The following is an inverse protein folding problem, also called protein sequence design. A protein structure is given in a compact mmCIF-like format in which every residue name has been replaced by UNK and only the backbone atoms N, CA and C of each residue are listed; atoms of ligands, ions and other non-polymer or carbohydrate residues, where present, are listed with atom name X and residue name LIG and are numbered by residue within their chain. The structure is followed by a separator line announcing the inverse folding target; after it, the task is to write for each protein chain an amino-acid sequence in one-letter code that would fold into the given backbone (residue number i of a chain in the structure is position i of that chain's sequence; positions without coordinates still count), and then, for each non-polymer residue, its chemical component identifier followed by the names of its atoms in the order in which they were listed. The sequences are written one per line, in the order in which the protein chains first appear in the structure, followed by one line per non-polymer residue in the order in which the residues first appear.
data_IF_708216159579
#
_entry.id   IF_708216159579
#
_cell.length_a   1.000
_cell.length_b   1.000
_cell.length_c   1.000
_cell.angle_alpha   90.00
_cell.angle_beta   90.00
_cell.angle_gamma   90.00
#
_symmetry.space_group_name_H-M   'P 1'
#
loop_
_entity.id
_entity.type
_entity.pdbx_description
1 polymer ?
#
# COMPACT_ATOMS: atom_id res chain seq x y z
N UNK A 1 9.99 -5.61 21.88
CA UNK A 1 8.98 -6.05 21.21
C UNK A 1 9.89 -6.72 20.14
N UNK A 2 8.92 -7.49 19.25
CA UNK A 2 9.17 -8.44 18.41
C UNK A 2 8.90 -7.58 17.19
N UNK A 3 10.15 -6.96 16.18
CA UNK A 3 9.79 -6.32 15.25
C UNK A 3 9.67 -6.92 13.83
N UNK A 4 8.38 -6.50 12.85
CA UNK A 4 7.93 -7.30 11.93
C UNK A 4 8.54 -6.15 10.85
N UNK A 5 9.46 -7.10 9.94
CA UNK A 5 9.75 -6.19 8.57
C UNK A 5 8.27 -6.04 7.27
N UNK A 6 8.21 -4.81 7.30
CA UNK A 6 7.11 -4.72 6.75
C UNK A 6 7.02 -4.05 4.79
N UNK A 7 6.45 -4.17 4.15
CA UNK A 7 6.25 -3.55 3.06
C UNK A 7 5.00 -2.96 2.87
N UNK A 8 5.10 -1.23 2.46
CA UNK A 8 3.23 -0.90 2.38
C UNK A 8 3.20 -0.72 1.34
N UNK A 9 2.36 -1.11 0.55
CA UNK A 9 1.57 -1.07 -0.98
C UNK A 9 0.15 -0.24 -0.56
N UNK A 10 0.28 1.27 -0.99
CA UNK A 10 -0.79 2.39 -0.90
C UNK A 10 -1.03 2.98 -2.58
N UNK A 11 -2.09 3.78 -2.63
CA UNK A 11 -2.91 4.23 -3.01
C UNK A 11 -2.81 5.70 -2.64
N UNK A 12 -2.04 5.95 -1.75
CA UNK A 12 -1.91 7.46 -1.28
C UNK A 12 -2.45 8.64 -1.84
N UNK A 13 -3.11 10.14 -1.64
CA UNK A 13 -3.19 10.63 -2.66
C UNK A 13 -4.95 10.77 -3.10
N UNK A 14 -5.49 10.21 -3.23
CA UNK A 14 -7.32 10.01 -3.58
C UNK A 14 -7.93 10.22 -1.82
N UNK A 15 -7.28 9.62 -0.80
CA UNK A 15 -8.32 9.55 0.53
C UNK A 15 -7.08 10.04 1.20
N UNK A 16 -7.42 10.73 2.67
CA UNK A 16 -6.43 11.21 3.26
C UNK A 16 -6.17 9.93 4.63
N UNK A 17 -6.52 8.52 4.54
CA UNK A 17 -6.29 7.36 5.34
C UNK A 17 -5.50 7.05 4.71
N UNK A 18 -4.62 7.16 3.73
CA UNK A 18 -3.51 6.51 3.56
C UNK A 18 -2.29 6.95 4.25
N UNK A 19 -2.36 8.42 3.90
CA UNK A 19 -1.55 9.42 4.58
C UNK A 19 -1.33 9.04 6.22
N UNK A 20 -2.38 8.97 6.73
CA UNK A 20 -2.85 9.23 7.85
C UNK A 20 -2.62 6.89 8.38
N UNK A 21 -2.12 6.03 7.65
CA UNK A 21 -1.62 4.77 7.68
C UNK A 21 -0.05 5.08 7.32
N UNK A 22 0.56 5.82 6.56
CA UNK A 22 1.91 6.01 6.70
C UNK A 22 2.55 6.88 7.41
N UNK A 23 2.18 7.87 7.86
CA UNK A 23 2.44 8.18 9.35
C UNK A 23 2.19 7.44 10.37
N UNK A 24 1.42 6.75 10.58
CA UNK A 24 1.36 5.67 11.32
C UNK A 24 2.62 4.60 11.57
N UNK A 25 2.66 3.96 10.73
CA UNK A 25 3.54 2.81 10.20
C UNK A 25 4.95 3.70 10.37
N UNK A 26 5.41 5.06 9.81
CA UNK A 26 7.06 5.73 10.67
C UNK A 26 7.10 5.68 11.90
N UNK A 27 5.71 5.91 12.42
CA UNK A 27 6.32 6.20 14.29
C UNK A 27 6.12 4.41 14.75
N UNK A 28 5.75 3.15 14.37
CA UNK A 28 5.00 2.04 14.54
C UNK A 28 7.13 1.34 15.26
N UNK A 29 7.08 1.37 16.62
CA UNK A 29 7.99 0.74 16.92
C UNK A 29 8.43 -1.24 16.31
N UNK A 30 7.30 -1.52 15.96
CA UNK A 30 6.81 -3.13 15.37
C UNK A 30 7.22 -3.11 13.95
N UNK A 31 6.63 -2.15 13.21
CA UNK A 31 7.38 -2.11 12.07
C UNK A 31 8.88 -1.77 11.55
N UNK A 32 9.25 -2.39 10.99
CA UNK A 32 10.58 -2.30 9.92
C UNK A 32 9.91 -2.34 8.94
N UNK A 33 10.24 -0.89 8.23
CA UNK A 33 9.32 -0.86 6.50
C UNK A 33 10.69 -0.76 6.13
N UNK A 34 10.57 -1.40 4.91
CA UNK A 34 11.65 -1.67 4.22
C UNK A 34 11.41 -1.22 2.58
N UNK A 35 9.93 -0.92 2.05
CA UNK A 35 9.74 -0.42 0.83
C UNK A 35 8.53 0.00 1.33
N UNK A 36 8.05 1.26 0.98
CA UNK A 36 6.68 1.36 -0.21
C UNK A 36 6.50 1.57 -1.35
N UNK A 37 5.06 0.93 -2.16
CA UNK A 37 4.99 0.73 -3.21
C UNK A 37 3.52 1.72 -3.58
N UNK A 38 3.75 1.99 -4.33
CA UNK A 38 2.68 3.39 -5.08
C UNK A 38 1.81 2.67 -6.08
N UNK A 39 0.32 2.19 -6.03
CA UNK A 39 -0.49 1.76 -7.01
C UNK A 39 -1.73 2.68 -7.27
N UNK A 40 -2.12 2.11 -9.10
CA UNK A 40 -3.23 3.17 -9.39
C UNK A 40 -3.14 4.56 -9.59
N UNK A 41 -3.62 5.21 -10.81
CA UNK A 41 -3.94 6.18 -11.02
C UNK A 41 -2.27 6.57 -11.57
N UNK A 42 -1.87 7.61 -10.96
CA UNK A 42 -0.56 8.69 -11.43
C UNK A 42 0.12 8.32 -9.99
N UNK A 43 0.81 6.83 -10.44
CA UNK A 43 1.69 6.39 -9.52
C UNK A 43 3.04 7.22 -8.75
N UNK A 44 3.31 8.28 -9.77
CA UNK A 44 4.24 9.00 -9.86
C UNK A 44 4.34 10.20 -9.05
N UNK A 45 3.31 10.91 -9.09
CA UNK A 45 2.25 11.53 -7.99
C UNK A 45 2.23 11.13 -6.32
N UNK A 46 1.53 9.93 -6.45
CA UNK A 46 1.81 9.69 -5.36
C UNK A 46 3.18 9.26 -5.10
N UNK A 47 4.38 8.43 -5.24
CA UNK A 47 5.03 8.76 -5.35
C UNK A 47 6.39 10.08 -4.66
N UNK A 48 5.86 11.07 -4.95
CA UNK A 48 5.76 12.09 -4.55
C UNK A 48 5.54 12.08 -2.74
N UNK A 49 4.36 12.29 -2.91
CA UNK A 49 3.53 12.27 -1.53
C UNK A 49 4.19 11.48 -0.44
N UNK A 50 4.26 10.51 -0.99
CA UNK A 50 5.38 8.96 0.27
C UNK A 50 6.87 9.83 0.70
N UNK A 51 7.88 10.23 -0.97
CA UNK A 51 8.98 11.01 -0.80
C UNK A 51 8.64 12.00 0.77
N UNK A 52 7.52 12.88 0.08
CA UNK A 52 7.82 14.70 0.99
C UNK A 52 7.29 13.70 2.42
N UNK A 53 6.81 12.89 2.72
CA UNK A 53 6.10 12.17 4.04
C UNK A 53 7.29 11.73 4.48
N UNK A 54 8.40 10.69 3.88
CA UNK A 54 9.61 10.13 4.37
C UNK A 54 10.47 11.14 4.78
N UNK A 55 10.90 12.38 4.08
CA UNK A 55 11.76 13.37 4.28
C UNK A 55 11.16 13.87 5.88
N UNK A 56 10.54 14.70 5.61
CA UNK A 56 9.85 15.09 6.97
C UNK A 56 9.48 13.82 7.95
N UNK A 57 9.54 12.81 8.11
CA UNK A 57 9.51 12.37 8.92
C UNK A 57 11.08 11.59 8.97
N UNK A 58 12.01 11.76 8.57
CA UNK A 58 13.84 11.32 8.93
C UNK A 58 14.02 10.09 8.28
N UNK A 59 13.20 9.20 7.26
CA UNK A 59 13.43 8.22 7.35
C UNK A 59 13.35 7.81 5.75
N UNK A 60 14.11 8.69 5.31
CA UNK A 60 15.06 8.94 3.98
C UNK A 60 15.61 7.47 4.02
N UNK A 61 15.91 6.63 4.40
CA UNK A 61 16.04 5.00 4.05
C UNK A 61 15.23 4.22 3.77
N UNK A 62 13.75 4.64 3.85
CA UNK A 62 13.44 3.68 3.14
C UNK A 62 12.89 3.64 1.72
N UNK A 63 13.15 2.92 0.53
CA UNK A 63 13.03 3.34 -0.65
C UNK A 63 11.51 3.20 -1.07
N UNK A 64 11.41 3.63 -1.92
CA UNK A 64 9.86 4.26 -3.00
C UNK A 64 10.03 3.52 -4.24
N UNK A 65 8.98 2.69 -4.56
CA UNK A 65 8.76 1.69 -5.70
C UNK A 65 7.35 2.13 -6.38
N UNK A 66 7.84 2.67 -7.94
CA UNK A 66 6.91 3.25 -8.55
C UNK A 66 6.00 2.21 -9.03
N UNK A 67 4.79 1.64 -9.04
CA UNK A 67 3.73 0.79 -9.68
C UNK A 67 3.36 1.13 -11.00
N UNK A 68 3.07 0.59 -11.82
CA UNK A 68 2.01 0.92 -12.96
C UNK A 68 1.15 1.68 -12.75
N UNK A 69 1.26 2.79 -13.53
CA UNK A 69 -0.03 4.20 -13.83
C UNK A 69 -0.82 3.06 -14.47
N UNK A 70 -2.50 3.88 -14.11
CA UNK A 70 -3.25 3.15 -15.02
C UNK A 70 -4.12 4.56 -15.69
N UNK A 71 -3.50 5.78 -15.40
CA UNK A 71 -4.24 7.02 -15.93
C UNK A 71 -3.13 8.55 -15.36
N UNK A 72 -2.48 9.26 -15.60
CA UNK A 72 -2.00 10.48 -14.85
C UNK A 72 -3.32 11.68 -14.12
N UNK A 73 -3.83 11.22 -13.72
CA UNK A 73 -5.09 11.16 -13.30
C UNK A 73 -4.26 11.84 -11.68
N UNK A 74 -4.01 13.28 -11.18
CA UNK A 74 -3.44 13.33 -10.10
C UNK A 74 -4.85 13.39 -9.18
N UNK A 75 -4.73 13.41 -7.50
CA UNK A 75 -5.48 13.69 -6.28
C UNK A 75 -5.69 14.96 -5.77
N UNK A 76 -6.68 14.70 -4.85
CA UNK A 76 -6.62 16.19 -4.01
C UNK A 76 -5.78 16.70 -3.27
N UNK A 77 -4.83 15.42 -2.98
CA UNK A 77 -3.38 15.74 -2.24
C UNK A 77 -2.50 16.48 -3.24
N UNK A 78 -2.71 16.72 -4.59
CA UNK A 78 -1.72 17.53 -5.44
C UNK A 78 -0.77 18.83 -5.24
N UNK A 79 -2.11 19.45 -4.68
CA UNK A 79 -1.33 20.92 -4.43
C UNK A 79 -0.39 20.91 -2.85
N UNK A 80 -0.26 19.85 -2.28
CA UNK A 80 0.46 19.65 -1.34
C UNK A 80 1.79 19.02 -2.17
N UNK A 81 2.21 18.76 -3.37
CA UNK A 81 3.49 18.17 -3.68
C UNK A 81 3.61 18.80 -5.06
N UNK A 82 2.83 19.68 -5.60
CA UNK A 82 3.13 20.16 -7.03
C UNK A 82 4.27 20.35 -7.05
N UNK A 83 4.86 21.18 -6.39
CA UNK A 83 6.48 21.53 -6.13
C UNK A 83 7.83 20.97 -6.17
N UNK A 84 7.12 19.75 -6.05
CA UNK A 84 8.00 18.67 -5.23
C UNK A 84 8.84 17.64 -6.32
N UNK A 85 9.70 17.59 -6.57
CA UNK A 85 10.60 16.83 -7.62
C UNK A 85 11.20 15.51 -6.85
N UNK A 86 10.47 14.65 -7.74
CA UNK A 86 11.18 13.35 -7.07
C UNK A 86 12.45 12.99 -7.03
N UNK A 87 13.06 13.69 -8.35
CA UNK A 87 14.65 13.14 -8.43
C UNK A 87 15.48 13.78 -7.13
N UNK A 88 14.78 15.20 -6.15
CA UNK A 88 14.95 15.67 -5.47
C UNK A 88 15.33 14.41 -4.10
N UNK A 89 14.46 13.37 -4.14
CA UNK A 89 14.40 12.59 -2.95
C UNK A 89 16.40 11.93 -2.43
N UNK A 90 16.03 11.99 -1.30
CA UNK A 90 17.61 11.41 -1.07
C UNK A 90 17.73 10.02 -0.83
N UNK A 91 16.41 9.34 -0.54
CA UNK A 91 16.56 7.71 -0.56
C UNK A 91 15.88 7.41 -1.86
N UNK A 92 16.29 6.12 -2.03
CA UNK A 92 16.18 5.46 -3.43
C UNK A 92 14.67 5.53 -3.88
N UNK A 93 14.79 5.82 -5.27
CA UNK A 93 13.38 5.35 -6.35
C UNK A 93 13.71 4.63 -6.76
N UNK A 94 12.46 3.16 -7.52
CA UNK A 94 12.22 2.42 -8.39
C UNK A 94 11.50 2.71 -9.44
N UNK A 95 11.76 2.80 -10.42
CA UNK A 95 11.01 3.07 -11.50
C UNK A 95 9.96 1.88 -11.77
N UNK A 96 10.85 0.68 -11.52
CA UNK A 96 9.62 -0.36 -11.22
C UNK A 96 9.34 -0.96 -10.15
N UNK A 97 8.13 -0.36 -9.39
CA UNK A 97 7.93 -0.69 -7.97
C UNK A 97 7.26 -2.62 -7.95
N UNK A 98 6.99 -2.87 -8.95
CA UNK A 98 7.00 -4.46 -8.94
C UNK A 98 7.52 -5.07 -8.77
N UNK A 99 9.09 -5.02 -9.80
CA UNK A 99 10.43 -5.19 -9.71
C UNK A 99 11.12 -5.02 -7.94
N UNK A 100 11.03 -3.79 -8.01
CA UNK A 100 11.45 -3.25 -6.38
C UNK A 100 10.96 -4.48 -5.37
N UNK A 101 9.52 -5.06 -5.48
CA UNK A 101 8.35 -5.55 -4.34
C UNK A 101 9.09 -7.19 -4.77
N UNK A 102 9.36 -7.54 -5.82
CA UNK A 102 9.63 -9.28 -5.72
C UNK A 102 11.03 -9.02 -5.38
N UNK A 103 11.89 -8.12 -5.70
CA UNK A 103 13.58 -8.25 -5.00
C UNK A 103 13.26 -8.22 -3.73
N UNK A 104 12.65 -7.13 -2.87
CA UNK A 104 12.97 -6.88 -1.35
C UNK A 104 12.36 -8.16 -0.92
N UNK A 105 10.80 -8.90 -0.95
CA UNK A 105 10.12 -9.63 -0.22
C UNK A 105 11.40 -11.06 -0.91
N UNK A 106 11.94 -11.61 -1.91
CA UNK A 106 13.22 -12.69 -2.13
C UNK A 106 14.43 -12.14 -1.62
N UNK A 107 15.03 -11.07 -1.51
CA UNK A 107 16.04 -10.94 -0.54
C UNK A 107 16.33 -10.75 0.85
N UNK A 108 14.62 -10.91 1.78
CA UNK A 108 14.52 -10.96 2.56
C UNK A 108 15.01 -12.20 3.37
N UNK A 109 15.83 -12.21 4.53
CA UNK A 109 15.99 -13.33 5.31
C UNK A 109 15.10 -13.97 6.16
N UNK A 110 13.92 -13.32 6.28
CA UNK A 110 12.91 -13.47 6.87
C UNK A 110 11.96 -13.06 6.28
N UNK A 111 10.28 -13.86 6.40
CA UNK A 111 9.23 -13.89 5.87
C UNK A 111 8.90 -12.49 6.16
N UNK A 112 8.40 -11.61 5.07
CA UNK A 112 7.83 -9.71 4.87
C UNK A 112 6.64 -9.97 4.70
N UNK A 113 6.09 -8.97 5.29
CA UNK A 113 4.63 -8.55 6.00
C UNK A 113 4.56 -7.42 5.02
N UNK A 114 3.30 -7.89 4.05
CA UNK A 114 3.30 -6.56 2.66
C UNK A 114 1.72 -6.48 3.18
N UNK A 115 1.94 -5.23 3.71
CA UNK A 115 0.67 -4.45 4.44
C UNK A 115 -0.21 -3.60 3.36
N UNK A 116 -1.05 -3.75 2.62
CA UNK A 116 -1.89 -3.25 1.23
C UNK A 116 -3.36 -2.71 2.02
N UNK A 117 -3.07 -1.08 1.26
CA UNK A 117 -4.21 -0.29 1.70
C UNK A 117 -4.80 -0.10 0.47
N UNK A 118 -3.92 -0.16 -0.81
CA UNK A 118 -4.81 -0.21 -2.29
C UNK A 118 -5.04 -1.10 -3.16
N UNK A 119 -5.71 -0.75 -4.03
CA UNK A 119 -5.88 -2.40 -4.77
C UNK A 119 -4.26 -3.44 -5.01
N UNK A 120 -4.76 -4.19 -5.48
CA UNK A 120 -3.78 -5.43 -5.32
C UNK A 120 -2.99 -5.71 -6.71
N UNK A 121 -3.16 -4.60 -7.95
CA UNK A 121 -2.56 -4.38 -9.06
C UNK A 121 -0.53 -4.88 -9.02
N UNK A 122 -0.44 -4.28 -8.00
CA UNK A 122 0.99 -4.44 -7.68
C UNK A 122 1.49 -5.80 -6.83
N UNK A 123 0.45 -6.45 -5.74
CA UNK A 123 0.49 -7.67 -5.73
C UNK A 123 0.40 -8.94 -6.39
N UNK A 124 -0.20 -8.49 -7.31
CA UNK A 124 -0.96 -9.51 -8.68
C UNK A 124 0.24 -9.53 -9.53
N UNK A 125 0.61 -8.39 -9.96
CA UNK A 125 2.02 -8.34 -10.90
C UNK A 125 3.12 -8.85 -10.16
N UNK A 126 3.76 -8.50 -9.15
CA UNK A 126 4.65 -9.50 -8.27
C UNK A 126 4.61 -11.25 -8.66
N UNK A 127 3.52 -10.98 -8.01
CA UNK A 127 2.94 -12.71 -7.77
C UNK A 127 3.25 -13.56 -9.57
N UNK A 128 2.61 -12.91 -10.22
CA UNK A 128 3.35 -13.24 -11.81
C UNK A 128 4.29 -12.97 -12.63
N UNK A 129 5.21 -12.32 -11.73
CA UNK A 129 6.53 -12.83 -12.36
C UNK A 129 7.06 -13.27 -11.43
N UNK A 130 6.89 -13.34 -10.12
CA UNK A 130 7.75 -14.32 -8.94
C UNK A 130 6.71 -15.01 -8.23
N UNK A 131 6.35 -16.11 -8.58
CA UNK A 131 5.28 -16.83 -7.88
C UNK A 131 5.86 -17.62 -6.47
N UNK A 132 7.15 -17.97 -5.96
CA UNK A 132 7.72 -18.23 -4.92
C UNK A 132 7.56 -17.05 -4.26
N UNK A 133 7.53 -15.33 -4.09
CA UNK A 133 7.03 -14.57 -2.78
C UNK A 133 5.87 -15.48 -2.36
N UNK A 134 5.14 -16.02 -2.78
CA UNK A 134 3.50 -16.70 -1.81
C UNK A 134 4.36 -17.47 -0.80
N UNK A 135 5.64 -17.73 -0.74
CA UNK A 135 6.21 -18.76 0.29
C UNK A 135 6.60 -17.44 1.24
N UNK A 136 6.87 -16.20 0.95
CA UNK A 136 7.76 -15.94 1.24
C UNK A 136 7.34 -14.63 2.06
N UNK A 137 5.92 -14.35 1.59
CA UNK A 137 5.54 -13.22 2.13
C UNK A 137 4.30 -13.34 2.85
N UNK A 138 3.63 -12.83 4.00
CA UNK A 138 2.48 -12.43 4.25
C UNK A 138 1.99 -11.49 4.10
N UNK A 139 0.17 -11.72 3.55
CA UNK A 139 -0.42 -10.55 3.12
C UNK A 139 -1.17 -10.06 4.32
N UNK A 140 -1.41 -8.86 4.52
CA UNK A 140 -2.24 -8.06 5.49
C UNK A 140 -2.94 -6.57 4.65
N UNK A 141 -4.40 -7.34 4.04
CA UNK A 141 -4.87 -6.21 3.31
C UNK A 141 -6.09 -5.87 3.77
N UNK A 142 -6.19 -4.57 3.70
CA UNK A 142 -7.68 -3.84 3.72
C UNK A 142 -8.63 -4.07 2.25
N UNK A 143 -8.96 -4.94 2.05
CA UNK A 143 -10.12 -5.42 1.17
C UNK A 143 -11.31 -5.93 1.31
N UNK A 144 -12.05 -5.34 1.19
CA UNK A 144 -13.11 -6.20 0.74
C UNK A 144 -14.51 -5.54 1.41
N UNK A 145 -15.63 -6.62 1.31
CA UNK A 145 -16.54 -6.05 2.20
C UNK A 145 -17.66 -7.66 2.06
N UNK A 146 -17.67 -8.28 3.51
CA UNK A 146 -18.60 -9.26 3.68
C UNK A 146 -19.45 -9.15 3.75
N UNK A 147 -19.70 -9.19 5.48
CA UNK A 147 -21.17 -9.07 6.09
C UNK A 147 -22.01 -7.33 6.15
N UNK A 148 -20.47 -6.60 6.36
CA UNK A 148 -20.67 -5.25 6.03
C UNK A 148 -20.45 -4.10 5.13
N UNK A 149 -21.37 -3.54 4.47
CA UNK A 149 -20.64 -2.71 3.31
C UNK A 149 -20.64 -0.67 3.89
N UNK A 150 -20.70 0.16 2.99
CA UNK A 150 -19.90 1.09 3.39
C UNK A 150 -20.86 1.98 4.32
N UNK A 151 -20.84 2.53 5.55
CA UNK A 151 -21.48 3.53 6.22
C UNK A 151 -22.15 2.19 7.14
N UNK A 152 -21.58 0.92 7.54
CA UNK A 152 -22.50 -0.09 8.46
C UNK A 152 -23.71 -0.49 7.80
N UNK A 153 -23.75 0.23 6.23
CA UNK A 153 -24.68 -0.93 5.71
C UNK A 153 -24.70 -2.47 5.74
N UNK A 154 -25.87 -2.93 6.14
CA UNK A 154 -26.02 -4.62 5.99
C UNK A 154 -25.78 -5.23 4.31
N UNK A 155 -24.93 -6.06 4.53
CA UNK A 155 -24.60 -7.05 3.13
C UNK A 155 -23.62 -6.27 2.34
N UNK A 156 -23.13 -7.25 1.69
CA UNK A 156 -21.59 -6.95 0.84
C UNK A 156 -22.04 -5.99 0.14
N UNK A 157 -21.00 -4.57 -0.10
CA UNK A 157 -21.01 -3.72 -1.18
C UNK A 157 -19.40 -3.76 -2.22
N UNK A 158 -20.11 -3.58 -3.21
CA UNK A 158 -18.49 -3.02 -4.00
C UNK A 158 -17.88 -2.38 -3.98
N UNK A 159 -16.54 -3.15 -2.61
CA UNK A 159 -15.39 -2.19 -1.57
C UNK A 159 -14.65 -1.64 -3.03
N UNK A 160 -14.17 -0.83 -2.65
CA UNK A 160 -13.35 0.40 -3.69
C UNK A 160 -11.90 -0.44 -4.10
N UNK A 161 -11.25 -0.93 -2.93
CA UNK A 161 -9.82 -1.64 -3.53
C UNK A 161 -10.07 -3.27 -4.45
N UNK A 162 -11.16 -3.47 -4.34
CA UNK A 162 -11.11 -5.18 -4.61
C UNK A 162 -11.76 -4.23 -5.96
N UNK A 163 -13.15 -3.48 -6.42
CA UNK A 163 -13.08 -2.97 -7.65
C UNK A 163 -12.48 -2.33 -8.47
N UNK A 164 -11.47 -1.86 -8.53
CA UNK A 164 -10.01 -1.21 -9.12
C UNK A 164 -9.79 -2.20 -10.00
N UNK A 165 -9.71 -3.65 -9.10
CA UNK A 165 -8.84 -4.48 -10.33
C UNK A 165 -9.61 -5.84 -9.16
N UNK A 166 -10.45 -6.38 -10.08
CA UNK A 166 -10.87 -7.93 -9.49
C UNK A 166 -10.39 -8.77 -10.03
N UNK A 167 -9.79 -8.95 -11.14
CA UNK A 167 -8.54 -10.01 -11.69
C UNK A 167 -7.15 -10.01 -10.47
N UNK A 168 -6.69 -8.96 -10.31
CA UNK A 168 -6.10 -9.17 -9.55
C UNK A 168 -6.35 -9.67 -7.97
N UNK A 169 -7.67 -9.11 -7.40
CA UNK A 169 -7.76 -9.81 -6.30
C UNK A 169 -7.73 -11.62 -6.11
N UNK A 170 -8.85 -11.41 -7.04
CA UNK A 170 -8.70 -12.95 -7.32
C UNK A 170 -7.52 -14.02 -7.28
N UNK A 171 -6.21 -13.48 -8.28
CA UNK A 171 -5.19 -13.96 -8.50
C UNK A 171 -4.11 -14.03 -7.18
N UNK A 172 -4.31 -12.90 -6.51
CA UNK A 172 -4.21 -13.02 -5.57
C UNK A 172 -4.76 -13.46 -3.92
N UNK A 173 -5.87 -13.33 -3.93
CA UNK A 173 -6.39 -14.62 -2.43
C UNK A 173 -6.62 -15.57 -3.08
N UNK A 174 -6.22 -16.27 -4.24
CA UNK A 174 -6.14 -17.87 -5.13
C UNK A 174 -4.95 -18.36 -4.09
N UNK A 175 -3.96 -17.11 -4.11
CA UNK A 175 -2.50 -17.74 -3.81
C UNK A 175 -1.90 -18.39 -2.78
N UNK A 176 -0.91 -19.36 -2.47
CA UNK A 176 -0.29 -19.80 -0.99
C UNK A 176 0.19 -19.50 0.39
N UNK A 177 -0.17 -17.81 -0.05
CA UNK A 177 0.58 -17.29 1.17
C UNK A 177 -0.23 -17.57 2.08
N UNK A 178 -0.22 -16.71 3.80
CA UNK A 178 -0.53 -16.61 4.47
C UNK A 178 -1.37 -14.83 4.27
N UNK A 179 -2.80 -14.93 4.78
CA UNK A 179 -3.33 -13.64 4.25
C UNK A 179 -4.71 -13.59 5.60
N UNK A 180 -4.35 -12.21 6.16
CA UNK A 180 -5.55 -11.76 6.74
C UNK A 180 -5.57 -10.33 6.28
N UNK A 181 -7.32 -10.50 6.05
CA UNK A 181 -8.33 -9.54 5.41
C UNK A 181 -8.52 -8.52 6.73
N UNK A 182 -8.59 -7.32 6.68
CA UNK A 182 -9.04 -6.01 7.22
C UNK A 182 -10.01 -5.40 6.59
N UNK A 183 -11.32 -6.14 5.95
CA UNK A 183 -12.83 -5.86 5.37
C UNK A 183 -13.46 -4.72 5.81
N UNK A 184 -14.43 -3.96 4.80
CA UNK A 184 -15.14 -2.77 5.70
C UNK A 184 -15.78 -3.43 6.98
N UNK A 185 -16.20 -4.43 7.60
CA UNK A 185 -16.63 -5.22 8.58
C UNK A 185 -16.02 -4.31 9.72
N UNK A 186 -14.58 -4.45 9.53
CA UNK A 186 -14.05 -4.20 10.85
C UNK A 186 -13.26 -2.88 10.52
N UNK A 187 -12.97 -2.40 9.64
CA UNK A 187 -12.27 -0.90 9.58
C UNK A 187 -13.06 0.00 8.91
N UNK A 188 -14.90 0.12 8.17
CA UNK A 188 -15.58 0.74 8.62
C UNK A 188 -16.80 1.31 9.35
N UNK A 189 -16.17 0.73 10.35
CA UNK A 189 -16.44 1.01 11.63
C UNK A 189 -16.16 1.54 12.80
N UNK A 190 -14.85 2.27 12.30
CA UNK A 190 -14.03 2.84 13.32
C UNK A 190 -14.04 3.99 12.10
N UNK A 191 -14.72 5.20 13.77
CA UNK A 191 -14.72 6.70 13.03
C UNK A 191 -13.94 7.61 14.33
N UNK A 192 -13.77 8.36 13.58
CA UNK A 192 -12.98 9.28 13.75
C UNK A 192 -13.94 10.62 14.54
N UNK A 193 -13.98 11.32 15.87
CA UNK A 193 -14.75 12.78 16.24
C UNK A 193 -13.40 13.20 16.96
N UNK A 194 -14.63 14.70 16.80
CA UNK A 194 -13.69 15.54 17.54
C UNK A 194 -13.88 16.93 16.32
N UNK A 195 -13.13 18.20 16.68
CA UNK A 195 -12.66 19.77 16.08
C UNK A 195 -12.19 19.52 15.29
N UNK A 196 -12.80 19.29 13.72
CA UNK A 196 -11.94 19.58 12.38
C UNK A 196 -11.45 20.84 11.63
#
# INVERSE_FOLDING_TARGET
MKTFRAILDTDIGTDIDDTWALGLVLKSPELDLKLVTTATFDTAYRAKIVARMLEIAGRTDVPIGIGPSSSDKAGPQNPWVLDYDLQSYPGKVHHDGVSALVDAIMSSSEPVTVITIGPLTNIAAALKREPRIAARARIVAMLGSVRIGYGGKKGPTPEYNVVQDVPACQAVLAAPWDIVLTPLDTCGTVVLDGQR
#
